data_IF_156811248236
#
_entry.id   IF_156811248236
#
_cell.length_a   1.000
_cell.length_b   1.000
_cell.length_c   1.000
_cell.angle_alpha   90.00
_cell.angle_beta   90.00
_cell.angle_gamma   90.00
#
_symmetry.space_group_name_H-M   'P 1'
#
loop_
_entity.id
_entity.type
_entity.pdbx_description
1 polymer ?
#
# COMPACT_ATOMS: atom_id res chain seq x y z
N UNK A 1 11.70 2.34 -9.67
CA UNK A 1 12.71 1.27 -10.03
C UNK A 1 13.88 1.45 -9.27
N UNK A 2 13.86 2.98 -9.03
CA UNK A 2 15.43 2.90 -8.46
C UNK A 2 15.27 3.11 -6.94
N UNK A 3 14.05 3.26 -6.51
CA UNK A 3 14.08 2.91 -4.93
C UNK A 3 13.49 1.74 -3.97
N UNK A 4 13.84 0.29 -5.05
CA UNK A 4 13.32 -0.90 -4.46
C UNK A 4 14.23 -1.59 -3.54
N UNK A 5 13.39 -1.95 -2.63
CA UNK A 5 14.69 -2.67 -1.05
C UNK A 5 14.76 -4.50 -1.62
N UNK A 6 15.86 -4.92 -1.78
CA UNK A 6 17.17 -4.10 -1.11
C UNK A 6 18.01 -3.52 -1.46
N UNK A 7 18.28 -2.22 -0.69
CA UNK A 7 18.51 -0.78 -0.83
C UNK A 7 20.08 -1.23 -0.27
N UNK A 8 21.04 0.35 -0.65
CA UNK A 8 21.94 0.60 0.16
C UNK A 8 21.63 1.14 1.61
N UNK A 9 22.43 0.62 2.09
CA UNK A 9 22.53 1.07 3.87
C UNK A 9 22.19 2.34 4.23
N UNK A 10 22.88 3.43 3.39
CA UNK A 10 22.56 4.85 2.74
C UNK A 10 20.90 5.00 3.17
N UNK A 11 20.71 4.42 2.13
CA UNK A 11 18.75 4.32 1.49
C UNK A 11 17.81 3.86 2.60
N UNK A 12 18.46 2.92 2.77
CA UNK A 12 17.75 2.20 4.04
C UNK A 12 17.23 3.29 5.38
N UNK A 13 18.44 3.88 5.49
CA UNK A 13 18.44 4.96 6.52
C UNK A 13 17.65 6.04 6.48
N UNK A 14 17.90 6.35 5.24
CA UNK A 14 16.94 7.64 4.87
C UNK A 14 15.47 7.54 4.99
N UNK A 15 15.03 6.03 4.50
CA UNK A 15 14.00 5.71 4.59
C UNK A 15 13.20 5.62 6.04
N UNK A 16 14.21 5.23 6.99
CA UNK A 16 14.24 4.49 8.34
C UNK A 16 13.54 5.89 9.05
N UNK A 17 15.02 6.99 8.79
CA UNK A 17 14.73 8.42 9.30
C UNK A 17 13.15 8.74 9.12
N UNK A 18 12.78 8.82 7.53
CA UNK A 18 11.58 9.42 7.11
C UNK A 18 10.07 8.68 7.95
N UNK A 19 10.48 7.52 8.44
CA UNK A 19 9.58 6.84 9.16
C UNK A 19 9.70 7.12 10.52
N UNK A 20 10.80 7.36 11.18
CA UNK A 20 10.84 8.07 12.50
C UNK A 20 10.17 9.49 12.88
N UNK A 21 10.91 10.73 12.23
CA UNK A 21 10.94 11.81 12.19
C UNK A 21 9.57 12.81 11.07
N UNK A 22 9.65 12.05 9.87
CA UNK A 22 8.52 12.88 9.49
C UNK A 22 7.08 12.36 9.75
N UNK A 23 6.84 11.05 9.53
CA UNK A 23 5.66 10.93 9.70
C UNK A 23 5.17 9.53 11.23
N UNK A 24 6.18 10.27 12.03
CA UNK A 24 5.71 9.85 13.20
C UNK A 24 6.15 8.31 13.50
N UNK A 25 6.69 7.23 12.95
CA UNK A 25 6.60 6.09 13.32
C UNK A 25 4.98 5.62 13.57
N UNK A 26 3.94 5.52 12.64
CA UNK A 26 3.01 4.86 12.27
C UNK A 26 2.80 3.45 13.08
N UNK A 27 1.61 3.15 13.71
CA UNK A 27 1.52 2.17 13.67
C UNK A 27 1.44 0.56 13.12
N UNK A 28 1.33 1.01 11.81
CA UNK A 28 1.05 -0.02 10.48
C UNK A 28 1.59 0.78 9.65
N UNK A 29 2.78 0.66 8.99
CA UNK A 29 2.97 0.64 7.56
C UNK A 29 3.25 0.04 6.22
N UNK A 30 2.24 0.47 4.85
CA UNK A 30 2.69 -0.38 4.09
C UNK A 30 3.84 0.35 3.02
N UNK A 31 4.63 -0.97 2.85
CA UNK A 31 5.70 -0.94 1.92
C UNK A 31 5.37 -1.53 0.93
N UNK A 32 5.87 -0.45 0.02
CA UNK A 32 5.68 -0.71 -2.09
C UNK A 32 7.16 -0.69 -2.26
N UNK A 33 7.21 -1.42 -3.10
CA UNK A 33 8.26 -2.37 -3.54
C UNK A 33 9.67 -2.82 -3.23
N UNK A 34 8.75 -3.08 -2.10
CA UNK A 34 10.29 -4.23 -1.61
C UNK A 34 10.66 -5.51 -2.56
N UNK A 35 11.99 -5.45 -2.72
CA UNK A 35 12.80 -6.66 -3.36
C UNK A 35 12.61 -7.77 -2.56
N UNK A 36 13.06 -9.00 -3.28
CA UNK A 36 13.75 -10.14 -2.52
C UNK A 36 15.04 -9.83 -1.91
N UNK A 37 15.63 -10.68 -1.13
CA UNK A 37 16.39 -10.91 -0.27
C UNK A 37 18.06 -10.80 -1.19
N UNK A 38 17.88 -10.83 -2.40
CA UNK A 38 19.14 -10.56 -3.02
C UNK A 38 19.07 -9.16 -4.15
N UNK A 39 18.38 -8.69 -4.16
CA UNK A 39 17.81 -7.51 -5.10
C UNK A 39 17.34 -7.77 -6.25
N UNK A 40 17.97 -7.49 -7.36
CA UNK A 40 17.73 -7.95 -8.95
C UNK A 40 18.77 -9.35 -9.10
N UNK A 41 19.03 -10.20 -8.66
CA UNK A 41 20.04 -11.16 -8.49
C UNK A 41 19.04 -12.04 -9.26
N UNK A 42 18.95 -12.74 -10.45
CA UNK A 42 18.18 -13.88 -11.22
C UNK A 42 18.41 -15.42 -11.11
N UNK A 43 17.88 -15.50 -9.65
CA UNK A 43 18.70 -16.96 -9.21
C UNK A 43 17.44 -17.72 -8.76
N UNK A 44 15.89 -17.35 -8.42
CA UNK A 44 14.69 -17.73 -8.31
C UNK A 44 14.61 -17.36 -6.50
N UNK A 45 15.31 -16.71 -6.07
CA UNK A 45 15.13 -16.14 -5.23
C UNK A 45 13.90 -15.21 -4.74
N UNK A 46 12.51 -15.62 -3.75
CA UNK A 46 11.53 -14.41 -4.22
C UNK A 46 11.28 -14.24 -2.40
N UNK A 47 11.80 -14.58 -1.48
CA UNK A 47 11.52 -13.97 -0.20
C UNK A 47 12.02 -12.92 0.26
N UNK A 48 11.43 -11.64 0.97
CA UNK A 48 11.76 -10.92 0.98
C UNK A 48 11.99 -10.21 2.51
N UNK A 49 11.98 -11.23 3.45
CA UNK A 49 11.48 -11.03 5.13
C UNK A 49 13.33 -10.37 4.93
N UNK A 50 14.29 -10.76 4.58
CA UNK A 50 15.88 -9.83 5.42
C UNK A 50 15.24 -8.74 4.68
N UNK A 51 15.08 -8.29 3.89
CA UNK A 51 15.03 -7.13 3.16
C UNK A 51 13.93 -6.10 4.03
N UNK A 52 13.12 -6.80 4.28
CA UNK A 52 12.00 -6.22 5.61
C UNK A 52 12.38 -6.22 6.99
N UNK A 53 13.16 -7.07 7.48
CA UNK A 53 13.81 -7.20 8.46
C UNK A 53 15.15 -6.14 9.18
N UNK A 54 15.78 -5.99 7.73
CA UNK A 54 16.80 -5.54 7.90
C UNK A 54 16.20 -3.65 7.98
N UNK A 55 15.09 -3.46 7.02
CA UNK A 55 14.77 -1.88 7.48
C UNK A 55 14.12 -1.77 8.70
N UNK A 56 13.26 -2.75 9.44
CA UNK A 56 12.53 -2.63 10.66
C UNK A 56 13.99 -2.81 11.92
N UNK A 57 15.41 -3.50 11.40
CA UNK A 57 16.56 -3.85 12.82
C UNK A 57 16.74 -1.79 12.58
N UNK A 58 17.26 -1.37 11.30
CA UNK A 58 17.19 0.11 10.98
C UNK A 58 16.77 1.05 11.59
N UNK A 59 15.82 0.97 11.66
CA UNK A 59 14.52 1.66 12.57
C UNK A 59 14.40 1.54 13.88
N UNK A 60 14.88 0.74 14.61
CA UNK A 60 15.43 0.61 16.08
C UNK A 60 16.65 0.85 16.35
N UNK A 61 17.63 1.21 15.53
CA UNK A 61 18.71 1.59 16.13
C UNK A 61 18.78 2.75 15.69
N UNK A 62 18.08 3.00 15.32
CA UNK A 62 17.99 5.18 15.13
C UNK A 62 16.62 5.43 16.23
N UNK A 63 16.47 4.73 17.35
CA UNK A 63 15.65 4.93 17.94
C UNK A 63 14.07 4.54 17.61
N UNK A 64 13.95 4.18 16.85
CA UNK A 64 12.12 3.83 16.21
C UNK A 64 11.47 3.12 16.94
N UNK A 65 10.51 2.70 16.81
CA UNK A 65 9.79 1.21 17.40
C UNK A 65 10.14 0.26 16.74
N UNK A 66 9.81 -0.52 17.67
CA UNK A 66 10.46 -2.10 17.54
C UNK A 66 9.18 -3.19 16.34
N UNK A 67 9.29 -2.61 14.88
CA UNK A 67 8.44 -3.15 14.41
C UNK A 67 8.93 -4.58 13.52
N UNK A 68 7.77 -5.24 13.62
CA UNK A 68 7.57 -6.70 12.97
C UNK A 68 7.16 -6.29 11.41
N UNK A 69 7.77 -7.40 10.42
CA UNK A 69 7.73 -6.73 9.09
C UNK A 69 6.45 -8.82 8.62
N UNK A 70 5.91 -8.60 7.50
CA UNK A 70 4.70 -9.27 7.33
C UNK A 70 4.86 -8.89 5.56
N UNK A 71 4.95 -10.36 5.03
CA UNK A 71 4.49 -10.11 3.80
C UNK A 71 3.85 -11.61 2.71
N UNK A 72 3.80 -11.84 1.99
CA UNK A 72 3.23 -13.16 1.28
C UNK A 72 4.18 -12.79 -0.06
N UNK A 73 5.33 -13.97 0.01
CA UNK A 73 5.95 -13.71 -0.87
C UNK A 73 5.45 -14.40 -2.72
N UNK A 74 6.10 -13.29 -3.38
CA UNK A 74 5.28 -14.20 -5.00
C UNK A 74 6.09 -15.24 -5.84
N UNK A 75 5.03 -15.38 -6.56
CA UNK A 75 6.31 -16.45 -7.69
C UNK A 75 6.95 -16.03 -8.72
N UNK A 76 8.30 -16.53 -8.76
CA UNK A 76 9.52 -15.88 -9.46
C UNK A 76 9.28 -15.70 -10.82
N UNK A 77 8.89 -14.21 -11.06
CA UNK A 77 8.89 -13.53 -12.24
C UNK A 77 7.84 -12.85 -12.30
N UNK A 78 6.73 -13.69 -11.69
CA UNK A 78 5.24 -13.31 -11.69
C UNK A 78 4.33 -11.98 -11.68
N UNK A 79 5.13 -11.11 -10.81
CA UNK A 79 4.50 -10.08 -10.15
C UNK A 79 4.97 -8.58 -10.82
N UNK A 80 5.51 -9.17 -12.60
CA UNK A 80 6.11 -8.03 -13.06
C UNK A 80 7.41 -7.00 -12.44
N UNK A 81 7.98 -6.09 -12.96
CA UNK A 81 9.13 -5.33 -12.16
C UNK A 81 10.31 -5.21 -13.04
N UNK A 82 11.85 -5.63 -12.52
CA UNK A 82 13.07 -5.96 -13.20
C UNK A 82 13.06 -7.36 -12.57
N UNK A 83 13.29 -8.30 -13.72
CA UNK A 83 13.74 -9.28 -13.56
C UNK A 83 14.75 -10.04 -12.48
N UNK A 84 14.58 -10.98 -11.62
CA UNK A 84 15.05 -11.40 -10.19
C UNK A 84 14.90 -10.20 -8.97
N UNK A 85 14.21 -9.27 -9.34
CA UNK A 85 13.53 -8.35 -8.15
C UNK A 85 12.46 -9.07 -7.43
N UNK A 86 11.46 -9.37 -8.25
CA UNK A 86 10.44 -9.94 -7.56
C UNK A 86 9.67 -8.98 -6.61
N UNK A 87 9.57 -7.70 -6.88
CA UNK A 87 8.97 -6.46 -6.11
C UNK A 87 7.87 -7.31 -5.80
N UNK A 88 7.09 -6.53 -4.67
CA UNK A 88 5.69 -6.78 -3.50
C UNK A 88 5.83 -5.52 -2.82
N UNK A 89 3.93 -6.04 -2.15
CA UNK A 89 4.13 -4.80 -1.23
C UNK A 89 4.23 -5.70 -0.09
N UNK A 90 4.44 -4.75 1.04
CA UNK A 90 4.16 -5.86 2.89
C UNK A 90 3.82 -4.62 3.65
N UNK A 91 3.79 -5.21 4.81
CA UNK A 91 4.20 -4.27 6.09
C UNK A 91 4.64 -4.34 7.25
N UNK A 92 4.85 -3.19 7.30
CA UNK A 92 5.52 -3.29 9.07
C UNK A 92 4.57 -2.85 9.77
N UNK A 93 4.69 -3.41 10.93
CA UNK A 93 3.58 -2.71 12.46
C UNK A 93 4.14 -2.96 13.34
N UNK A 94 3.74 -1.88 14.92
CA UNK A 94 4.05 -2.12 15.54
C UNK A 94 3.50 -2.75 16.56
N UNK A 95 3.88 -4.21 17.16
CA UNK A 95 3.42 -5.32 18.05
C UNK A 95 2.81 -4.15 19.60
N UNK A 96 3.32 -3.69 19.87
CA UNK A 96 3.43 -2.55 21.04
C UNK A 96 1.86 -2.16 21.17
N UNK A 97 1.19 -2.23 19.93
CA UNK A 97 0.07 -1.32 19.38
C UNK A 97 -0.86 -2.18 19.46
N UNK A 98 -0.11 -2.38 17.68
CA UNK A 98 -1.66 -3.63 17.04
C UNK A 98 -1.17 -4.77 17.34
N UNK A 99 -2.20 -5.72 16.98
CA UNK A 99 -1.86 -7.20 16.79
C UNK A 99 -2.04 -7.36 15.34
N UNK A 100 -1.35 -8.16 14.33
CA UNK A 100 -1.75 -8.92 13.47
C UNK A 100 -2.49 -10.44 13.77
N UNK A 101 -3.45 -10.26 13.48
CA UNK A 101 -4.66 -11.66 13.57
C UNK A 101 -3.97 -12.40 13.32
N UNK A 102 -3.72 -13.30 14.58
CA UNK A 102 -2.93 -14.55 14.49
C UNK A 102 -3.49 -15.27 13.66
N UNK A 103 -3.36 -15.92 12.58
CA UNK A 103 -3.78 -17.02 10.93
C UNK A 103 -2.68 -17.38 10.36
N UNK A 104 -2.89 -18.87 9.75
CA UNK A 104 -2.04 -19.29 8.51
C UNK A 104 -2.28 -18.12 7.74
N UNK A 105 -0.61 -17.57 6.98
CA UNK A 105 -0.54 -16.99 5.99
C UNK A 105 -0.84 -17.51 4.78
N UNK A 106 -1.34 -16.77 3.77
CA UNK A 106 -2.08 -17.31 2.85
C UNK A 106 -0.53 -17.54 1.53
N UNK A 107 -0.78 -18.18 0.37
CA UNK A 107 0.32 -18.74 -0.34
C UNK A 107 0.31 -17.52 -1.12
N UNK A 108 1.15 -17.90 -2.17
CA UNK A 108 1.76 -16.94 -3.43
C UNK A 108 0.55 -16.62 -4.00
N UNK A 109 -0.11 -17.46 -4.41
CA UNK A 109 -1.48 -18.07 -5.30
C UNK A 109 -2.72 -18.16 -4.79
N UNK A 110 -2.74 -18.12 -3.74
CA UNK A 110 -4.07 -18.65 -3.27
C UNK A 110 -4.68 -17.20 -3.12
N UNK A 111 -6.06 -17.41 -3.27
CA UNK A 111 -7.17 -16.58 -2.76
C UNK A 111 -7.38 -15.92 -1.77
N UNK A 112 -7.41 -14.59 -1.05
CA UNK A 112 -8.06 -14.24 -0.10
C UNK A 112 -9.34 -14.55 -0.37
N UNK A 113 -9.47 -14.98 1.55
CA UNK A 113 -11.09 -15.15 1.73
C UNK A 113 -11.51 -14.46 2.84
N UNK A 114 -13.09 -14.40 2.80
CA UNK A 114 -13.28 -14.44 4.76
C UNK A 114 -14.00 -15.46 4.94
N UNK A 115 -14.46 -15.45 6.30
CA UNK A 115 -14.60 -16.56 7.19
C UNK A 115 -15.54 -16.16 8.24
N UNK A 116 -16.93 -15.48 8.25
CA UNK A 116 -17.37 -15.09 9.36
C UNK A 116 -16.66 -13.65 9.88
N UNK A 117 -16.81 -12.90 8.89
CA UNK A 117 -16.13 -11.71 8.72
C UNK A 117 -14.94 -10.98 8.81
N UNK A 118 -14.14 -12.22 9.39
CA UNK A 118 -12.75 -11.97 9.27
C UNK A 118 -11.63 -12.71 7.89
N UNK A 119 -10.55 -12.38 8.14
CA UNK A 119 -9.99 -13.17 6.78
C UNK A 119 -9.61 -14.53 6.85
N UNK A 120 -9.69 -15.10 6.10
CA UNK A 120 -9.21 -16.84 6.50
C UNK A 120 -7.92 -17.25 7.04
N UNK A 121 -7.08 -16.42 5.94
CA UNK A 121 -5.75 -16.40 6.11
C UNK A 121 -5.15 -14.81 6.39
N UNK A 122 -3.89 -14.75 6.83
CA UNK A 122 -3.31 -13.61 7.43
C UNK A 122 -1.93 -13.87 7.52
N UNK A 123 -1.45 -12.81 6.56
CA UNK A 123 -1.56 -12.07 5.57
C UNK A 123 -2.43 -12.73 4.23
N UNK A 124 -3.18 -12.17 3.11
CA UNK A 124 -3.56 -12.88 2.76
C UNK A 124 -3.51 -12.36 0.80
N UNK A 125 -3.26 -12.42 -0.18
CA UNK A 125 -3.32 -11.95 -1.34
C UNK A 125 -4.92 -11.85 -2.15
N UNK A 126 -5.05 -10.91 -2.42
CA UNK A 126 -6.25 -10.90 -3.30
C UNK A 126 -6.06 -11.10 -4.85
N UNK A 127 -6.54 -11.78 -5.18
CA UNK A 127 -7.29 -12.90 -6.33
C UNK A 127 -6.26 -13.05 -7.23
N UNK A 128 -4.82 -13.20 -6.05
CA UNK A 128 -3.50 -13.71 -7.35
C UNK A 128 -3.36 -13.76 -8.67
N UNK A 129 -4.29 -14.70 -8.81
CA UNK A 129 -4.19 -16.14 -10.43
C UNK A 129 -5.07 -15.48 -11.58
N UNK A 130 -6.03 -14.21 -10.79
CA UNK A 130 -6.77 -13.24 -11.52
C UNK A 130 -6.07 -12.86 -13.23
N UNK A 131 -6.42 -12.58 -14.13
CA UNK A 131 -5.75 -12.60 -15.34
C UNK A 131 -5.30 -11.04 -15.51
N UNK A 132 -6.20 -10.03 -14.55
CA UNK A 132 -5.88 -8.42 -14.71
C UNK A 132 -4.86 -8.26 -13.42
N UNK A 133 -4.30 -9.47 -13.00
CA UNK A 133 -3.04 -9.28 -12.12
C UNK A 133 -1.56 -9.98 -12.66
N UNK A 134 -2.14 -9.67 -14.36
CA UNK A 134 -0.77 -10.98 -14.64
C UNK A 134 0.67 -9.69 -15.13
N UNK A 135 1.60 -10.25 -14.23
CA UNK A 135 2.81 -9.30 -14.59
C UNK A 135 2.64 -8.10 -13.89
N UNK A 136 1.70 -8.04 -12.84
CA UNK A 136 1.49 -6.65 -11.68
C UNK A 136 1.80 -7.46 -10.69
N UNK A 137 2.14 -6.75 -9.48
CA UNK A 137 2.18 -7.01 -8.16
C UNK A 137 0.37 -7.45 -7.65
N UNK A 138 0.90 -8.15 -6.52
CA UNK A 138 -0.98 -8.35 -6.28
C UNK A 138 -0.72 -8.01 -4.92
N UNK A 139 -2.20 -7.13 -4.81
CA UNK A 139 -2.30 -6.62 -3.72
C UNK A 139 -2.58 -7.66 -2.59
N UNK A 140 -2.36 -6.81 -1.40
CA UNK A 140 -2.07 -7.82 0.06
C UNK A 140 -3.33 -7.37 1.31
N UNK A 141 -3.75 -8.16 1.70
CA UNK A 141 -4.53 -7.99 2.72
C UNK A 141 -4.01 -8.07 3.92
N UNK A 142 -3.91 -7.58 5.29
CA UNK A 142 -3.61 -8.17 7.09
C UNK A 142 -4.70 -7.74 7.46
N UNK A 143 -5.35 -8.29 8.33
CA UNK A 143 -6.52 -7.72 9.19
C UNK A 143 -5.49 -7.80 10.75
N UNK A 144 -5.48 -6.60 11.45
CA UNK A 144 -4.85 -6.22 12.37
C UNK A 144 -5.90 -6.25 13.51
N UNK A 145 -5.66 -5.94 14.87
CA UNK A 145 -6.52 -5.28 16.24
C UNK A 145 -6.02 -4.54 16.84
N UNK A 146 -6.54 -3.61 17.00
CA UNK A 146 -6.28 -2.35 18.07
C UNK A 146 -7.68 -2.34 18.98
N UNK A 147 -7.19 -2.67 20.10
CA UNK A 147 -8.12 -2.01 21.55
C UNK A 147 -9.71 -2.90 20.77
N UNK A 148 -9.94 -4.37 20.94
CA UNK A 148 -10.86 -5.26 19.87
C UNK A 148 -11.36 -4.43 19.29
N UNK A 149 -10.88 -3.71 18.24
CA UNK A 149 -11.16 -2.88 16.76
C UNK A 149 -10.57 -3.71 15.80
N UNK A 150 -11.22 -5.00 14.89
CA UNK A 150 -10.37 -4.85 13.46
C UNK A 150 -10.48 -4.18 12.62
N UNK A 151 -9.65 -3.64 12.16
CA UNK A 151 -9.43 -3.19 10.59
C UNK A 151 -8.72 -4.35 9.58
N UNK A 152 -9.02 -4.36 8.93
CA UNK A 152 -8.24 -5.09 7.37
C UNK A 152 -7.48 -4.08 6.61
N UNK A 153 -6.12 -3.84 6.50
CA UNK A 153 -5.49 -3.12 5.65
C UNK A 153 -4.84 -3.64 4.46
N UNK A 154 -5.09 -2.67 3.10
CA UNK A 154 -4.65 -3.59 1.59
C UNK A 154 -3.77 -2.85 1.39
N UNK A 155 -2.58 -3.42 1.19
CA UNK A 155 -1.83 -2.71 0.35
C UNK A 155 -1.63 -2.96 -1.30
N UNK A 156 -1.34 -1.88 -1.67
CA UNK A 156 -1.70 -2.03 -3.09
C UNK A 156 0.08 -1.44 -3.73
N UNK A 157 0.33 -1.64 -5.37
CA UNK A 157 1.38 -1.44 -5.96
C UNK A 157 0.44 -1.90 -7.45
N UNK A 158 -0.59 -0.97 -7.78
CA UNK A 158 -1.32 -1.24 -9.17
C UNK A 158 -0.39 -1.03 -10.50
N UNK A 159 -0.87 -1.43 -11.99
CA UNK A 159 -0.19 -1.37 -12.74
C UNK A 159 0.57 -0.09 -13.17
N UNK A 160 1.60 -0.10 -13.78
CA UNK A 160 2.16 1.44 -13.79
C UNK A 160 1.77 2.17 -15.00
N UNK A 161 1.87 3.79 -14.53
CA UNK A 161 1.52 4.45 -16.05
C UNK A 161 2.46 4.45 -16.99
N UNK A 162 3.23 3.10 -17.16
CA UNK A 162 4.68 3.18 -18.47
C UNK A 162 3.85 2.79 -19.32
N UNK A 163 4.23 4.02 -20.41
CA UNK A 163 3.19 4.05 -21.64
C UNK A 163 1.98 5.20 -22.17
N UNK A 164 1.55 5.54 -21.03
CA UNK A 164 0.72 6.36 -20.22
C UNK A 164 1.37 7.59 -21.40
N UNK A 165 0.39 8.82 -22.31
CA UNK A 165 0.70 9.95 -22.59
C UNK A 165 1.22 10.72 -21.34
N UNK A 166 1.83 11.48 -21.08
CA UNK A 166 1.74 12.63 -20.03
C UNK A 166 0.92 13.28 -20.42
N UNK A 167 0.59 14.02 -19.29
CA UNK A 167 -0.91 15.15 -19.16
C UNK A 167 -0.15 16.22 -19.63
N UNK A 168 0.61 17.16 -19.72
CA UNK A 168 1.22 17.72 -20.58
C UNK A 168 2.39 17.96 -21.71
N UNK A 169 1.93 16.28 -21.82
CA UNK A 169 2.35 16.17 -23.52
C UNK A 169 2.42 16.79 -24.81
N UNK A 170 2.92 16.54 -25.39
CA UNK A 170 2.37 16.84 -26.95
C UNK A 170 1.35 16.40 -27.71
N UNK A 171 0.98 14.73 -27.14
CA UNK A 171 -0.65 14.51 -27.44
C UNK A 171 -1.68 14.84 -26.58
N UNK A 172 -2.26 15.45 -27.89
CA UNK A 172 -3.83 16.18 -26.63
C UNK A 172 -4.69 15.63 -27.45
N UNK A 173 -5.69 15.07 -26.73
CA UNK A 173 -6.08 14.97 -25.14
C UNK A 173 -5.10 14.16 -24.85
N UNK A 174 -4.70 13.70 -23.58
CA UNK A 174 -3.19 12.71 -22.96
C UNK A 174 -4.33 11.46 -23.05
N UNK A 175 -3.99 10.12 -23.90
CA UNK A 175 -4.50 9.11 -23.49
C UNK A 175 -3.74 7.75 -22.49
N UNK A 176 -4.75 7.48 -22.14
CA UNK A 176 -4.19 6.67 -20.84
C UNK A 176 -4.54 5.45 -20.96
N UNK A 177 -3.21 4.70 -21.81
CA UNK A 177 -3.24 3.48 -22.29
C UNK A 177 -3.15 2.23 -21.70
N UNK A 178 -2.99 2.43 -20.14
CA UNK A 178 -3.01 1.86 -19.11
C UNK A 178 -4.10 1.54 -18.29
N UNK A 179 -5.08 2.67 -18.39
CA UNK A 179 -5.84 2.70 -17.00
C UNK A 179 -7.08 1.43 -17.17
N UNK A 180 -7.22 1.14 -18.42
CA UNK A 180 -8.39 -0.01 -18.27
C UNK A 180 -7.68 -1.15 -17.55
N UNK A 181 -6.48 -1.64 -17.91
CA UNK A 181 -6.03 -2.24 -16.57
C UNK A 181 -5.42 -2.40 -15.28
N UNK A 182 -5.76 -0.60 -14.93
CA UNK A 182 -5.94 -0.71 -13.55
C UNK A 182 -7.11 -0.65 -13.25
N UNK A 183 -8.28 0.03 -14.35
CA UNK A 183 -9.71 -0.36 -13.54
C UNK A 183 -9.96 -1.86 -13.35
N UNK A 184 -9.66 -2.98 -13.91
CA UNK A 184 -9.73 -4.19 -14.13
C UNK A 184 -9.30 -4.77 -12.37
N UNK A 185 -8.37 -4.44 -11.88
CA UNK A 185 -7.49 -4.45 -10.80
C UNK A 185 -8.54 -3.73 -9.92
N UNK A 186 -8.70 -2.57 -10.12
CA UNK A 186 -9.64 -1.59 -8.93
C UNK A 186 -11.40 -2.52 -8.72
N UNK A 187 -11.53 -3.06 -9.80
CA UNK A 187 -12.77 -4.17 -9.56
C UNK A 187 -12.88 -5.39 -8.90
N UNK A 188 -11.51 -5.71 -8.66
CA UNK A 188 -11.13 -6.97 -7.80
C UNK A 188 -10.60 -6.58 -6.47
N UNK A 189 -10.36 -5.53 -5.98
CA UNK A 189 -10.35 -4.43 -4.66
C UNK A 189 -11.66 -4.31 -4.32
N UNK A 190 -12.80 -3.63 -5.62
CA UNK A 190 -13.85 -3.09 -4.34
C UNK A 190 -14.46 -4.39 -4.45
N UNK A 191 -14.81 -5.77 -5.06
CA UNK A 191 -15.47 -7.08 -5.15
C UNK A 191 -14.88 -7.52 -3.52
N UNK A 192 -13.58 -7.68 -3.53
CA UNK A 192 -13.29 -7.95 -2.32
C UNK A 192 -13.62 -7.22 -0.90
N UNK A 193 -13.59 -6.13 -1.14
CA UNK A 193 -14.14 -5.12 0.25
C UNK A 193 -15.89 -5.31 0.86
N UNK A 194 -16.56 -5.34 -0.84
CA UNK A 194 -17.60 -5.67 -0.97
C UNK A 194 -18.04 -6.85 0.12
N UNK A 195 -17.44 -8.24 -0.24
CA UNK A 195 -17.58 -9.43 0.15
C UNK A 195 -17.00 -9.93 1.58
N UNK A 196 -16.12 -8.73 2.35
CA UNK A 196 -15.78 -8.50 3.44
C UNK A 196 -16.67 -7.99 4.13
N UNK A 197 -17.75 -7.18 3.75
CA UNK A 197 -18.53 -5.97 4.40
C UNK A 197 -20.22 -6.75 4.15
N UNK A 198 -20.16 -7.55 3.40
CA UNK A 198 -21.42 -7.89 3.21
C UNK A 198 -21.64 -9.18 4.29
N UNK A 199 -20.24 -9.95 4.82
CA UNK A 199 -20.01 -11.05 6.16
C UNK A 199 -19.88 -9.98 7.84
N UNK A 200 -19.42 -9.02 7.48
CA UNK A 200 -19.27 -8.06 8.63
C UNK A 200 -20.03 -6.58 7.97
N UNK A 201 -20.68 -5.65 8.08
CA UNK A 201 -21.22 -4.52 7.86
C UNK A 201 -20.46 -3.35 8.92
N UNK A 202 -19.97 -4.16 10.11
CA UNK A 202 -19.10 -3.40 10.32
C UNK A 202 -17.39 -3.29 10.23
N UNK A 203 -17.27 -4.64 9.57
CA UNK A 203 -15.87 -4.15 9.43
C UNK A 203 -15.14 -2.77 8.57
N UNK A 204 -14.11 -2.93 9.26
CA UNK A 204 -13.14 -1.71 9.16
C UNK A 204 -12.04 -1.94 7.82
N UNK A 205 -12.40 -1.39 6.96
CA UNK A 205 -10.94 -1.12 5.63
C UNK A 205 -10.36 -0.24 5.16
N UNK A 206 -9.08 0.04 5.08
CA UNK A 206 -7.99 1.16 4.91
C UNK A 206 -7.08 0.30 3.59
N UNK A 207 -7.50 0.78 2.41
CA UNK A 207 -6.95 0.52 1.32
C UNK A 207 -5.69 1.78 0.91
N UNK A 208 -4.44 1.09 0.77
CA UNK A 208 -3.55 2.23 0.75
C UNK A 208 -2.06 1.69 -0.24
N UNK A 209 -1.66 2.75 -0.68
CA UNK A 209 -0.45 2.63 -1.21
C UNK A 209 -0.15 3.12 -2.78
N UNK A 210 0.55 2.70 -3.57
CA UNK A 210 0.54 3.33 -4.86
C UNK A 210 -0.42 2.70 -6.26
N UNK A 211 -1.47 3.49 -6.55
CA UNK A 211 -2.58 3.39 -7.19
C UNK A 211 -2.03 3.74 -8.47
N UNK A 212 -0.98 4.00 -9.36
CA UNK A 212 -0.75 4.26 -10.27
C UNK A 212 -1.78 5.40 -11.01
N UNK A 213 -2.94 5.64 -10.46
CA UNK A 213 -3.64 6.64 -10.85
C UNK A 213 -4.38 7.84 -9.80
N UNK A 214 -4.94 8.74 -10.53
CA UNK A 214 -5.28 9.89 -9.94
C UNK A 214 -6.59 9.89 -8.90
N UNK A 215 -6.39 10.92 -7.79
CA UNK A 215 -7.66 10.37 -7.24
C UNK A 215 -8.94 10.81 -7.75
N UNK A 216 -9.22 11.61 -9.00
CA UNK A 216 -10.26 11.47 -9.80
C UNK A 216 -10.71 10.75 -10.72
N UNK A 217 -9.68 9.12 -10.93
CA UNK A 217 -9.71 8.62 -12.06
C UNK A 217 -10.72 8.04 -12.22
N UNK A 218 -11.21 6.95 -12.97
CA UNK A 218 -12.16 6.46 -13.68
C UNK A 218 -11.31 4.68 -12.47
N UNK A 219 -10.80 4.81 -12.32
CA UNK A 219 -9.47 3.43 -11.31
C UNK A 219 -10.26 3.93 -9.76
N UNK A 220 -9.40 4.87 -9.87
CA UNK A 220 -9.90 5.72 -7.95
C UNK A 220 -11.54 5.47 -8.01
N UNK A 221 -12.43 5.91 -8.78
CA UNK A 221 -13.76 5.47 -8.70
C UNK A 221 -14.44 4.20 -9.12
N UNK A 222 -13.42 3.01 -9.33
CA UNK A 222 -13.97 2.26 -9.56
C UNK A 222 -13.47 1.39 -8.27
N UNK A 223 -12.25 1.35 -7.45
CA UNK A 223 -12.07 1.30 -6.46
C UNK A 223 -13.06 1.74 -5.03
N UNK A 224 -13.45 2.91 -5.07
CA UNK A 224 -14.30 3.67 -4.31
C UNK A 224 -15.51 2.55 -3.71
N UNK A 225 -16.67 2.73 -5.33
CA UNK A 225 -17.67 2.35 -5.48
C UNK A 225 -18.84 2.80 -4.74
N UNK A 226 -19.50 2.65 -3.91
CA UNK A 226 -20.20 2.71 -3.44
C UNK A 226 -19.65 2.34 -1.50
N UNK A 227 -18.74 1.70 -1.51
CA UNK A 227 -18.57 1.48 -0.11
C UNK A 227 -17.12 2.58 0.98
N UNK A 228 -16.53 3.08 0.12
CA UNK A 228 -15.41 3.05 0.43
C UNK A 228 -15.31 4.96 0.19
N UNK A 229 -14.14 6.22 0.62
CA UNK A 229 -14.33 6.94 0.81
C UNK A 229 -12.86 6.98 0.37
N UNK A 230 -12.32 8.27 -0.77
CA UNK A 230 -10.73 8.57 -1.54
C UNK A 230 -10.42 9.54 -0.41
N UNK A 231 -9.64 9.68 0.41
CA UNK A 231 -9.48 10.27 1.41
C UNK A 231 -8.60 11.96 0.47
N UNK A 232 -7.43 11.02 -0.17
CA UNK A 232 -7.42 12.48 -1.64
C UNK A 232 -7.65 13.13 -1.77
N UNK A 233 -9.15 12.58 -2.61
CA UNK A 233 -10.00 13.32 -3.32
C UNK A 233 -10.80 15.00 -2.04
N UNK A 234 -10.80 14.18 -0.79
CA UNK A 234 -11.63 15.07 0.24
C UNK A 234 -10.77 15.72 0.73
N UNK A 235 -9.43 15.64 0.43
CA UNK A 235 -8.31 16.81 0.73
C UNK A 235 -8.11 18.16 0.20
N UNK A 236 -7.57 19.11 0.92
CA UNK A 236 -7.10 20.10 -0.05
C UNK A 236 -6.58 20.07 -1.46
N UNK A 237 -7.18 21.08 -2.44
CA UNK A 237 -6.37 20.35 -4.17
C UNK A 237 -5.63 20.82 -4.18
N UNK A 238 -4.87 22.04 -3.37
CA UNK A 238 -3.95 22.41 -3.70
C UNK A 238 -2.54 21.37 -3.45
N UNK A 239 -3.04 20.37 -2.28
CA UNK A 239 -1.98 20.00 -1.54
C UNK A 239 -2.36 18.41 -1.82
N UNK A 240 -2.81 18.40 -2.95
CA UNK A 240 -3.55 16.55 -3.25
C UNK A 240 -2.09 16.32 -4.54
N UNK A 241 -1.09 15.70 -3.68
CA UNK A 241 0.10 14.89 -4.90
C UNK A 241 0.85 13.94 -3.68
N UNK A 242 1.26 13.65 -4.69
CA UNK A 242 2.41 12.69 -4.00
C UNK A 242 3.70 12.21 -4.41
N UNK A 243 3.58 12.50 -5.96
CA UNK A 243 4.65 12.14 -6.84
C UNK A 243 4.50 13.18 -7.85
N UNK A 244 6.23 13.48 -8.75
CA UNK A 244 6.14 14.69 -9.81
C UNK A 244 7.08 13.89 -10.72
N UNK A 245 5.76 14.51 -11.68
CA UNK A 245 6.50 13.89 -13.30
C UNK A 245 6.35 14.73 -14.19
N UNK A 246 7.51 15.17 -15.28
CA UNK A 246 7.34 16.39 -15.98
C UNK A 246 6.66 17.36 -16.19
N UNK A 247 6.62 18.40 -14.52
CA UNK A 247 6.20 19.57 -14.43
C UNK A 247 5.28 19.40 -13.92
N UNK A 248 4.61 18.20 -13.42
CA UNK A 248 3.38 18.13 -12.85
C UNK A 248 3.11 17.23 -11.36
N UNK A 249 2.53 17.85 -10.19
CA UNK A 249 2.32 17.05 -9.34
C UNK A 249 1.40 16.16 -9.55
N UNK A 250 1.00 15.12 -9.31
CA UNK A 250 0.31 14.16 -9.34
C UNK A 250 0.13 13.30 -8.25
N UNK A 251 -1.39 12.67 -7.82
CA UNK A 251 -1.66 11.86 -6.66
C UNK A 251 -1.92 10.44 -6.96
N UNK A 252 -0.36 9.98 -7.11
CA UNK A 252 -0.29 8.13 -7.65
C UNK A 252 -0.62 7.43 -5.54
N UNK A 253 -0.76 8.25 -5.12
CA UNK A 253 -0.46 7.57 -3.75
C UNK A 253 -1.59 8.21 -2.68
N UNK A 254 -2.74 6.92 -2.38
CA UNK A 254 -3.85 7.79 -2.10
C UNK A 254 -4.18 6.45 -1.00
N UNK A 255 -5.33 6.99 0.02
CA UNK A 255 -5.85 5.82 0.95
C UNK A 255 -7.64 6.23 0.59
N UNK A 256 -8.10 4.70 0.67
CA UNK A 256 -9.32 4.50 0.49
C UNK A 256 -9.74 4.13 2.02
N UNK A 257 -10.59 4.20 2.41
CA UNK A 257 -11.55 3.97 3.46
C UNK A 257 -13.01 3.60 3.59
N UNK A 258 -13.01 2.59 4.57
CA UNK A 258 -14.75 2.45 4.13
C UNK A 258 -15.71 3.11 5.30
N UNK A 259 -16.74 3.21 4.95
CA UNK A 259 -17.83 4.44 5.10
C UNK A 259 -18.35 4.40 6.57
N UNK A 260 -17.73 3.71 7.33
CA UNK A 260 -17.84 3.78 8.92
C UNK A 260 -16.52 4.14 9.27
N UNK A 261 -16.09 4.32 8.74
CA UNK A 261 -14.71 5.17 9.32
C UNK A 261 -15.04 6.60 8.87
N UNK A 262 -16.25 7.43 8.60
CA UNK A 262 -16.31 8.55 8.48
C UNK A 262 -16.35 9.41 9.40
N UNK A 263 -15.80 10.56 9.37
CA UNK A 263 -15.11 11.30 10.92
C UNK A 263 -14.26 11.14 11.57
N UNK A 264 -13.60 9.66 11.57
CA UNK A 264 -12.74 9.19 12.44
C UNK A 264 -11.61 9.19 11.89
N UNK A 265 -11.23 9.39 10.51
CA UNK A 265 -10.10 9.88 10.21
C UNK A 265 -9.22 11.42 9.43
N UNK A 266 -8.44 11.26 10.15
CA UNK A 266 -7.74 12.50 9.55
C UNK A 266 -6.20 12.17 8.88
N UNK A 267 -6.44 12.82 7.84
CA UNK A 267 -5.66 12.09 6.61
C UNK A 267 -4.32 13.77 5.95
N UNK A 268 -2.97 13.62 5.64
CA UNK A 268 -1.94 14.43 5.06
C UNK A 268 -1.41 13.27 4.32
N UNK A 269 -1.07 13.61 3.15
CA UNK A 269 0.24 13.56 2.27
C UNK A 269 1.43 14.39 2.91
N UNK A 270 2.31 13.87 3.10
CA UNK A 270 3.17 14.34 3.82
C UNK A 270 4.56 14.72 2.49
N UNK A 271 4.47 15.69 2.06
CA UNK A 271 5.76 16.38 1.21
C UNK A 271 7.35 16.44 1.48
N UNK A 272 7.78 15.29 1.58
CA UNK A 272 9.41 15.45 1.65
C UNK A 272 10.12 14.41 0.92
N UNK A 273 9.98 14.37 -0.10
CA UNK A 273 10.34 13.42 -1.24
C UNK A 273 9.72 14.23 -2.76
N UNK A 274 8.83 14.12 -2.94
CA UNK A 274 8.50 14.19 -4.79
C UNK A 274 8.93 15.80 -5.16
N UNK A 275 9.09 16.71 -4.47
CA UNK A 275 9.17 17.91 -4.71
C UNK A 275 11.16 18.08 -4.79
N UNK A 276 11.76 17.16 -4.03
CA UNK A 276 12.93 17.16 -4.08
C UNK A 276 13.43 16.35 -5.18
N UNK A 277 14.84 16.82 -4.95
CA UNK A 277 15.89 16.33 -5.55
C UNK A 277 16.75 15.17 -5.26
N UNK A 278 17.13 13.82 -6.06
CA UNK A 278 18.20 13.19 -5.06
C UNK A 278 19.01 13.39 -5.03
N UNK A 279 19.70 14.46 -5.26
CA UNK A 279 21.20 14.87 -4.40
C UNK A 279 20.95 15.82 -3.59
N UNK A 280 19.27 16.10 -3.26
CA UNK A 280 18.65 16.35 -1.57
C UNK A 280 18.49 16.00 -0.68
N UNK A 281 18.66 14.23 -0.69
CA UNK A 281 19.15 13.45 0.11
C UNK A 281 17.45 13.07 0.09
N UNK A 282 16.21 13.13 -0.61
CA UNK A 282 15.30 12.15 -0.32
C UNK A 282 15.65 10.58 -0.53
N UNK A 283 14.09 10.22 0.56
CA UNK A 283 14.32 9.14 0.69
C UNK A 283 13.76 7.78 -0.05
N UNK A 284 12.79 8.72 -1.07
CA UNK A 284 11.94 8.03 -2.26
C UNK A 284 11.61 9.05 -3.33
N UNK A 285 11.23 8.92 -4.52
CA UNK A 285 10.63 9.76 -5.57
C UNK A 285 8.73 10.00 -5.09
N UNK A 286 8.24 9.14 -3.88
CA UNK A 286 7.46 8.95 -3.88
C UNK A 286 6.81 10.00 -2.20
N UNK A 287 6.23 11.01 -2.80
CA UNK A 287 5.69 11.04 -0.91
C UNK A 287 5.06 10.41 -0.10
N UNK A 288 5.09 9.79 1.41
CA UNK A 288 4.10 9.01 2.25
C UNK A 288 3.03 9.77 2.36
N UNK A 289 1.71 9.23 2.46
CA UNK A 289 0.16 9.26 2.68
C UNK A 289 -0.17 8.93 3.92
N UNK A 290 -0.52 9.23 4.90
CA UNK A 290 -0.44 9.12 6.34
C UNK A 290 -2.37 9.50 6.95
N UNK A 291 -2.61 8.64 7.55
CA UNK A 291 -4.00 8.28 7.75
C UNK A 291 -4.08 7.88 9.62
N UNK A 292 -4.50 8.84 10.49
CA UNK A 292 -4.67 8.64 11.87
C UNK A 292 -6.42 8.02 11.98
N UNK A 293 -6.81 7.25 12.55
CA UNK A 293 -8.05 6.38 12.51
C UNK A 293 -7.80 6.68 14.43
N UNK A 294 -9.08 7.59 14.26
CA UNK A 294 -9.63 7.57 16.09
C UNK A 294 -10.73 6.33 16.37
N UNK A 295 -10.49 5.89 17.00
CA UNK A 295 -11.77 5.09 17.89
C UNK A 295 -12.17 4.95 18.93
N UNK A 296 -11.87 6.18 19.83
CA UNK A 296 -12.21 6.45 21.45
C UNK A 296 -13.46 6.46 21.62
N UNK A 297 -14.28 6.61 20.28
CA UNK A 297 -15.46 7.04 20.68
C UNK A 297 -16.88 5.63 20.38
N UNK A 298 -15.97 4.65 20.37
CA UNK A 298 -16.81 3.71 20.06
C UNK A 298 -16.97 2.93 21.80
N UNK A 299 -18.44 3.43 22.11
CA UNK A 299 -18.86 2.79 23.91
C UNK A 299 -19.04 1.02 22.88
N UNK A 300 -18.30 0.75 24.16
CA UNK A 300 -18.86 -1.18 24.06
C UNK A 300 -20.73 -1.02 24.12
N UNK A 301 -21.17 -1.54 23.51
CA UNK A 301 -22.39 -1.87 23.71
C UNK A 301 -22.35 -3.08 23.98
N UNK A 302 -22.86 -3.59 25.74
CA UNK A 302 -22.57 -4.58 26.14
C UNK A 302 -23.72 -5.86 25.48
N UNK A 303 -23.00 -6.66 25.29
CA UNK A 303 -23.75 -8.27 24.59
C UNK A 303 -24.68 -8.45 24.80
#
# INVERSE_FOLDING_TARGET
LHDALPISDEKVTKIANSFINEIHSPDIITLIEVQDDNGSVNDGTTSGVKSGEKLAARIKELGGKNYKYTEVAPLDGQDGGKPGSNIRVAFLYNPDRVKLVEKEAGKSDEAASFSSGHLLKNPARIDPTNPAFTKVRKSLAAEFEFKGQHVVVIANHLKSKLGDDAVYGSNQPAVQHTQAARIEEAKILNNFVQEGLRQNPNLNFVLTGDFNDFEFSETAKAIAGDELINLMQEHDAADRYSYFYRGSNQSLDNIFISKNLAGKAIFAPVHINASFMEEHGRASDHDPVVVQLDFSNQTNQPD
#
